data_IF_093733254558
#
_entry.id   IF_093733254558
#
_cell.length_a   1.000
_cell.length_b   1.000
_cell.length_c   1.000
_cell.angle_alpha   90.00
_cell.angle_beta   90.00
_cell.angle_gamma   90.00
#
_symmetry.space_group_name_H-M   'P 1'
#
loop_
_entity.id
_entity.type
_entity.pdbx_description
1 polymer ?
#
# COMPACT_ATOMS: atom_id res chain seq x y z
N UNK A 1 19.11 30.91 1.71
CA UNK A 1 18.69 30.04 0.61
C UNK A 1 17.77 29.24 1.05
N UNK A 2 16.63 29.28 0.48
CA UNK A 2 15.63 28.17 0.96
C UNK A 2 16.05 26.73 -0.06
N UNK A 3 15.95 25.94 0.83
CA UNK A 3 15.83 24.93 -0.38
C UNK A 3 14.70 24.46 -0.75
N UNK A 4 14.73 23.45 -2.19
CA UNK A 4 13.27 23.29 -2.66
C UNK A 4 13.16 22.20 -2.61
N UNK A 5 11.95 21.82 -2.39
CA UNK A 5 11.62 20.33 -1.39
C UNK A 5 10.62 20.02 -3.01
N UNK A 6 10.74 18.50 -3.62
CA UNK A 6 9.70 18.68 -4.87
C UNK A 6 9.85 17.17 -4.58
N UNK A 7 8.34 16.69 -4.89
CA UNK A 7 7.87 15.07 -5.18
C UNK A 7 7.99 14.70 -6.59
N UNK A 8 9.14 13.68 -6.31
CA UNK A 8 10.01 12.91 -7.62
C UNK A 8 8.83 11.83 -8.00
N UNK A 9 8.22 11.48 -7.71
CA UNK A 9 7.24 9.95 -7.53
C UNK A 9 6.30 10.00 -6.87
N UNK A 10 5.51 8.79 -6.75
CA UNK A 10 4.34 8.68 -5.87
C UNK A 10 3.55 7.09 -6.55
N UNK A 11 3.26 6.40 -5.45
CA UNK A 11 2.79 4.95 -5.81
C UNK A 11 1.84 4.87 -4.68
N UNK A 12 1.10 4.07 -4.78
CA UNK A 12 -0.25 3.12 -3.97
C UNK A 12 -1.22 2.89 -4.73
N UNK A 13 -1.72 1.39 -3.49
CA UNK A 13 -2.35 0.82 -3.33
C UNK A 13 -3.97 0.94 -2.93
N UNK A 14 -5.20 0.65 -3.72
CA UNK A 14 -6.50 1.29 -3.28
C UNK A 14 -7.14 -0.03 -3.44
N UNK A 15 -8.58 0.09 -3.03
CA UNK A 15 -9.42 -0.87 -3.56
C UNK A 15 -10.45 -0.33 -5.11
N UNK A 16 -9.54 0.71 -5.49
CA UNK A 16 -10.09 1.24 -6.93
C UNK A 16 -9.24 0.76 -7.82
N UNK A 17 -7.93 0.45 -7.50
CA UNK A 17 -6.87 0.05 -7.99
C UNK A 17 -5.71 0.05 -7.07
N UNK A 18 -4.20 -0.52 -8.18
CA UNK A 18 -3.01 -0.50 -7.64
C UNK A 18 -2.34 0.94 -8.53
N UNK A 19 -2.81 1.65 -9.74
CA UNK A 19 -1.99 2.58 -10.27
C UNK A 19 -3.05 3.57 -10.35
N UNK A 20 -2.00 5.04 -10.68
CA UNK A 20 -2.95 6.48 -10.74
C UNK A 20 -4.28 6.31 -11.85
N UNK A 21 -3.87 5.81 -12.71
CA UNK A 21 -4.69 6.34 -14.15
C UNK A 21 -6.09 5.51 -13.40
N UNK A 22 -5.74 4.21 -13.60
CA UNK A 22 -7.08 3.50 -12.58
C UNK A 22 -7.93 4.07 -11.39
N UNK A 23 -6.99 4.26 -10.45
CA UNK A 23 -7.61 5.06 -9.26
C UNK A 23 -8.44 6.27 -9.73
N UNK A 24 -7.52 7.36 -10.46
CA UNK A 24 -8.23 8.77 -11.14
C UNK A 24 -9.39 8.25 -11.67
N UNK A 25 -9.59 7.69 -12.43
CA UNK A 25 -10.84 6.96 -13.54
C UNK A 25 -12.11 6.78 -12.77
N UNK A 26 -11.67 5.37 -11.45
CA UNK A 26 -12.06 5.06 -10.81
C UNK A 26 -13.36 6.69 -9.92
N UNK A 27 -11.98 7.23 -9.06
CA UNK A 27 -12.86 8.86 -8.85
C UNK A 27 -13.35 9.53 -9.53
N UNK A 28 -13.14 9.72 -10.61
CA UNK A 28 -14.00 10.63 -11.86
C UNK A 28 -15.01 10.00 -12.15
N UNK A 29 -15.27 9.08 -11.87
CA UNK A 29 -16.59 8.20 -12.10
C UNK A 29 -17.73 8.57 -10.91
N UNK A 30 -17.08 8.60 -9.50
CA UNK A 30 -17.46 8.45 -8.72
C UNK A 30 -18.04 7.07 -8.34
N UNK A 31 -16.86 6.06 -8.62
CA UNK A 31 -16.88 4.72 -8.12
C UNK A 31 -16.61 4.51 -6.82
N UNK A 32 -17.92 4.06 -5.94
CA UNK A 32 -17.61 3.58 -4.56
C UNK A 32 -17.23 2.24 -4.45
N UNK A 33 -16.11 1.50 -3.84
CA UNK A 33 -15.83 0.26 -3.67
C UNK A 33 -15.80 -0.09 -2.11
N UNK A 34 -16.70 0.81 -1.72
CA UNK A 34 -17.27 0.53 -0.27
C UNK A 34 -18.69 -0.49 -0.04
N UNK A 35 -18.00 -1.49 0.17
CA UNK A 35 -19.32 -2.55 0.38
C UNK A 35 -19.35 -3.50 1.81
N UNK A 36 -20.52 -3.95 1.96
CA UNK A 36 -20.90 -4.65 3.23
C UNK A 36 -19.99 -5.79 3.18
N UNK A 37 -19.71 -6.26 4.27
CA UNK A 37 -18.69 -7.51 4.83
C UNK A 37 -19.52 -8.56 5.43
N UNK A 38 -19.66 -9.44 4.91
CA UNK A 38 -20.68 -10.61 5.65
C UNK A 38 -19.99 -11.63 6.29
N UNK A 39 -18.83 -11.90 6.74
CA UNK A 39 -17.94 -12.15 7.34
C UNK A 39 -17.71 -11.49 9.08
N UNK A 40 -18.05 -10.38 9.04
CA UNK A 40 -17.59 -9.17 9.99
C UNK A 40 -19.70 -9.83 11.06
N UNK A 41 -20.48 -10.15 10.19
CA UNK A 41 -22.01 -10.38 10.86
C UNK A 41 -21.28 -11.08 12.39
N UNK A 42 -20.24 -12.15 12.43
CA UNK A 42 -19.88 -12.16 13.54
C UNK A 42 -19.70 -11.59 14.89
N UNK A 43 -19.31 -10.51 14.51
CA UNK A 43 -18.79 -9.78 15.61
C UNK A 43 -20.26 -8.66 15.99
N UNK A 44 -21.12 -8.88 16.94
CA UNK A 44 -22.13 -8.56 17.23
C UNK A 44 -22.33 -7.20 17.85
N UNK A 45 -20.67 -6.56 18.35
CA UNK A 45 -20.50 -5.01 18.89
C UNK A 45 -20.29 -4.23 17.71
N UNK A 46 -20.11 -4.80 16.34
CA UNK A 46 -19.81 -3.89 15.62
C UNK A 46 -20.55 -3.12 14.77
N UNK A 47 -20.78 -2.05 15.18
CA UNK A 47 -22.10 -1.12 14.69
C UNK A 47 -21.90 -0.57 12.67
N UNK A 48 -20.61 -1.00 12.08
CA UNK A 48 -20.51 -0.75 10.82
C UNK A 48 -19.83 -2.26 10.36
N UNK A 49 -20.66 -2.49 9.92
CA UNK A 49 -19.91 -3.65 8.50
C UNK A 49 -19.10 -3.82 6.93
N UNK A 50 -18.95 -2.13 7.14
CA UNK A 50 -17.94 -1.49 5.49
C UNK A 50 -16.86 -1.80 5.99
N UNK A 51 -16.70 -1.96 4.41
CA UNK A 51 -14.74 -1.76 4.04
C UNK A 51 -14.63 -1.21 2.42
N UNK A 52 -13.85 -1.06 2.41
CA UNK A 52 -13.51 -1.20 0.80
C UNK A 52 -12.47 -1.82 0.88
N UNK A 53 -11.94 -3.44 0.65
CA UNK A 53 -10.96 -4.63 0.43
C UNK A 53 -10.10 -3.97 -0.22
N UNK A 54 -8.91 -4.44 -0.42
CA UNK A 54 -7.94 -5.03 -1.44
C UNK A 54 -8.04 -5.95 -1.94
N UNK A 55 -8.33 -6.55 -2.03
CA UNK A 55 -8.87 -8.30 -2.30
C UNK A 55 -7.62 -8.77 -3.57
N UNK A 56 -8.11 -8.50 -4.49
CA UNK A 56 -6.64 -8.82 -5.85
C UNK A 56 -5.42 -8.45 -5.45
N UNK A 57 -4.74 -8.40 -4.44
CA UNK A 57 -3.74 -8.28 -4.10
C UNK A 57 -2.64 -9.38 -4.22
N UNK A 58 -1.68 -9.64 -5.41
CA UNK A 58 -0.97 -10.72 -4.84
C UNK A 58 0.60 -10.12 -4.88
N UNK A 59 1.89 -10.68 -4.39
CA UNK A 59 2.70 -10.18 -4.16
C UNK A 59 3.74 -10.33 -5.11
N UNK A 60 4.37 -9.64 -5.80
CA UNK A 60 5.17 -10.03 -6.79
C UNK A 60 5.76 -10.83 -6.85
N UNK A 61 6.67 -11.20 -8.12
CA UNK A 61 7.04 -12.71 -8.47
C UNK A 61 8.93 -12.67 -8.05
N UNK A 62 9.20 -11.37 -8.15
CA UNK A 62 10.64 -10.82 -7.27
C UNK A 62 10.34 -11.08 -5.87
N UNK A 63 9.68 -11.21 -5.42
CA UNK A 63 9.85 -11.14 -3.81
C UNK A 63 9.64 -13.07 -3.61
N UNK A 64 11.02 -12.76 -2.56
CA UNK A 64 11.47 -14.11 -1.76
C UNK A 64 10.02 -14.93 -0.84
N UNK A 65 10.47 -16.35 -0.72
CA UNK A 65 9.55 -16.73 0.07
C UNK A 65 10.35 -16.09 1.80
N UNK A 66 11.56 -15.59 1.85
CA UNK A 66 11.49 -15.40 3.16
C UNK A 66 11.21 -13.89 3.41
N UNK A 67 10.78 -12.93 2.56
CA UNK A 67 10.61 -11.62 2.39
C UNK A 67 9.13 -11.45 3.11
N UNK A 68 8.30 -12.83 1.78
CA UNK A 68 7.12 -12.72 2.10
C UNK A 68 6.90 -13.16 3.87
N UNK A 69 7.51 -13.94 4.37
CA UNK A 69 7.36 -14.48 5.86
C UNK A 69 7.44 -13.72 7.00
N UNK A 70 8.46 -12.27 6.75
CA UNK A 70 8.45 -11.22 6.93
C UNK A 70 7.87 -9.99 7.08
N UNK A 71 6.68 -10.17 6.02
CA UNK A 71 5.93 -9.03 6.01
C UNK A 71 4.32 -9.80 6.29
N UNK A 72 3.38 -9.26 7.32
CA UNK A 72 2.22 -8.58 7.38
C UNK A 72 1.72 -8.14 6.27
N UNK A 73 0.75 -8.10 6.01
CA UNK A 73 -0.55 -7.52 4.77
C UNK A 73 -0.02 -5.97 4.60
N UNK A 74 -0.22 -5.41 5.69
CA UNK A 74 0.18 -3.76 5.62
C UNK A 74 1.38 -3.58 5.17
N UNK A 75 2.76 -4.39 5.66
CA UNK A 75 3.73 -4.56 5.16
C UNK A 75 4.04 -4.86 3.80
N UNK A 76 3.70 -5.59 3.03
CA UNK A 76 3.57 -5.64 1.82
C UNK A 76 2.59 -4.69 0.84
N UNK A 77 1.76 -4.34 1.45
CA UNK A 77 1.24 -2.98 0.56
C UNK A 77 2.61 -1.68 0.37
N UNK A 78 2.62 -1.61 1.85
CA UNK A 78 3.91 -0.69 1.71
C UNK A 78 5.01 -0.62 1.23
N UNK A 79 5.82 -1.90 1.29
CA UNK A 79 7.02 -2.08 0.47
C UNK A 79 6.46 -1.77 -1.06
N UNK A 80 4.96 -2.75 -1.34
CA UNK A 80 4.71 -1.93 -3.09
C UNK A 80 4.42 -0.84 -3.22
N UNK A 81 3.68 0.02 -2.47
CA UNK A 81 4.02 1.60 -2.74
C UNK A 81 4.93 2.16 -3.54
N UNK A 82 5.98 1.49 -2.24
CA UNK A 82 7.32 2.31 -2.43
C UNK A 82 8.08 2.02 -3.45
N UNK A 83 7.86 0.78 -4.16
CA UNK A 83 8.58 0.26 -5.50
C UNK A 83 7.70 0.89 -6.31
N UNK A 84 6.13 1.16 -6.66
CA UNK A 84 5.71 1.94 -7.40
C UNK A 84 6.15 3.59 -7.60
N UNK A 85 6.50 3.80 -5.96
CA UNK A 85 7.01 5.53 -6.22
C UNK A 85 8.76 5.28 -7.00
N UNK A 86 9.30 4.72 -5.93
CA UNK A 86 10.61 4.81 -6.52
C UNK A 86 10.49 4.64 -8.33
N UNK A 87 10.02 3.37 -9.13
CA UNK A 87 9.88 3.36 -10.23
C UNK A 87 8.92 4.90 -11.01
N UNK A 88 8.17 5.55 -10.41
CA UNK A 88 7.80 6.32 -11.06
C UNK A 88 8.85 7.66 -10.83
N UNK A 89 9.43 7.41 -9.62
CA UNK A 89 10.55 8.81 -9.78
C UNK A 89 12.16 8.03 -10.85
N UNK A 90 12.26 6.95 -11.15
CA UNK A 90 13.13 6.42 -12.17
C UNK A 90 14.64 5.63 -11.19
N UNK A 91 14.26 5.58 -9.77
CA UNK A 91 15.26 5.30 -9.05
C UNK A 91 15.07 3.82 -8.52
N UNK A 92 13.94 3.11 -9.90
CA UNK A 92 14.43 1.49 -8.95
C UNK A 92 15.72 1.04 -9.37
N UNK A 93 16.36 0.87 -8.46
CA UNK A 93 17.43 -0.06 -8.71
C UNK A 93 18.32 1.25 -8.85
N UNK A 94 18.48 2.03 -8.43
CA UNK A 94 19.79 3.15 -8.40
C UNK A 94 20.30 2.95 -7.33
N UNK A 95 21.81 3.12 -8.20
CA UNK A 95 22.65 3.27 -6.61
C UNK A 95 22.29 3.96 -5.58
N UNK A 96 22.24 5.62 -5.79
CA UNK A 96 21.78 6.37 -5.07
C UNK A 96 20.96 5.84 -3.78
N UNK A 97 19.64 5.01 -4.04
CA UNK A 97 19.42 4.56 -3.01
C UNK A 97 19.97 4.12 -1.76
N UNK A 98 20.68 3.58 -1.84
CA UNK A 98 21.75 3.03 -1.17
C UNK A 98 23.42 3.92 -0.57
N UNK A 99 23.29 4.69 -0.94
CA UNK A 99 24.66 5.78 -0.74
C UNK A 99 25.01 6.25 0.72
N UNK A 100 23.20 6.48 1.46
CA UNK A 100 23.46 7.03 2.40
C UNK A 100 22.41 8.38 2.50
N UNK A 101 22.23 8.50 1.55
CA UNK A 101 21.75 10.17 1.76
C UNK A 101 20.06 10.01 1.00
N UNK A 102 19.63 8.40 1.17
CA UNK A 102 17.88 8.53 1.28
C UNK A 102 17.44 7.80 2.67
N UNK A 103 16.24 7.92 3.14
CA UNK A 103 15.65 7.92 4.47
C UNK A 103 14.90 7.43 4.02
N UNK A 104 13.90 6.57 4.74
CA UNK A 104 12.49 5.94 4.61
C UNK A 104 11.84 5.97 5.97
N UNK A 105 10.35 6.85 5.80
CA UNK A 105 9.82 7.02 6.82
C UNK A 105 8.26 6.27 6.60
N UNK A 106 7.71 5.43 7.26
CA UNK A 106 6.95 4.51 7.27
C UNK A 106 6.14 4.78 9.04
N UNK A 107 4.28 4.90 8.41
CA UNK A 107 3.28 4.78 9.57
C UNK A 107 2.62 4.14 8.99
N UNK A 108 2.33 3.66 10.35
CA UNK A 108 0.86 2.99 10.09
C UNK A 108 -0.15 3.05 11.61
N UNK A 109 -1.46 2.90 11.59
CA UNK A 109 -2.52 3.48 12.94
C UNK A 109 -2.75 2.37 13.43
N UNK A 110 -2.75 1.26 12.63
CA UNK A 110 -3.27 -0.03 13.71
C UNK A 110 -2.50 -1.41 12.86
N UNK A 111 -1.28 -1.16 12.03
CA UNK A 111 -0.39 -2.34 11.40
C UNK A 111 -1.45 -3.85 11.11
N UNK A 112 -0.96 -4.61 10.91
CA UNK A 112 -1.23 -5.88 10.47
C UNK A 112 -1.91 -6.93 11.92
N UNK A 113 -2.49 -6.58 12.54
CA UNK A 113 -3.66 -7.27 13.97
C UNK A 113 -3.44 -9.02 13.84
N UNK A 114 -3.61 -9.49 13.01
CA UNK A 114 -3.78 -11.26 12.66
C UNK A 114 -2.34 -11.62 12.85
N UNK A 115 -1.22 -10.49 12.53
CA UNK A 115 -0.17 -11.32 12.47
C UNK A 115 0.93 -10.88 13.55
N UNK A 116 0.06 -10.52 14.46
CA UNK A 116 0.48 -10.30 15.84
C UNK A 116 0.27 -11.38 16.99
N UNK A 117 -0.97 -12.45 16.43
CA UNK A 117 -1.13 -13.32 16.75
C UNK A 117 -0.06 -14.87 16.70
N UNK A 118 0.53 -14.94 15.65
CA UNK A 118 1.52 -15.59 16.22
C UNK A 118 2.64 -14.94 16.56
#
# INVERSE_FOLDING_TARGET
MTRRVVITGAGGLSALGADWPTIERGLRARHSTVRYMPEWERYQDLNTKLAAPIEDFAPPAHWTRKQLRSMGRVSQFAVRAAEFALDAAGLKGDEQIRDGRMGVACGSSVGSTPDIKN
#
